data_IF_918895480051
#
_entry.id   IF_918895480051
#
_cell.length_a   1.000
_cell.length_b   1.000
_cell.length_c   1.000
_cell.angle_alpha   90.00
_cell.angle_beta   90.00
_cell.angle_gamma   90.00
#
_symmetry.space_group_name_H-M   'P 1'
#
loop_
_entity.id
_entity.type
_entity.pdbx_description
1 polymer ?
#
# COMPACT_ATOMS: atom_id res chain seq x y z
N UNK A 1 -1.71 14.94 -10.34
CA UNK A 1 -1.91 13.61 -9.85
C UNK A 1 -0.92 13.31 -8.82
N UNK A 2 -0.34 14.37 -7.86
CA UNK A 2 0.56 14.52 -6.72
C UNK A 2 0.09 14.02 -5.27
N UNK A 3 -1.36 14.78 -5.18
CA UNK A 3 -1.79 15.30 -3.78
C UNK A 3 -2.09 13.80 -2.88
N UNK A 4 -3.22 12.62 -3.31
CA UNK A 4 -3.45 11.85 -2.82
C UNK A 4 -1.86 10.95 -2.02
N UNK A 5 -1.10 10.77 -2.73
CA UNK A 5 -0.15 10.32 -1.81
C UNK A 5 0.93 11.49 -0.81
N UNK A 6 0.45 12.36 -0.93
CA UNK A 6 1.25 13.16 0.19
C UNK A 6 0.64 13.28 1.04
N UNK A 7 -0.69 13.16 1.14
CA UNK A 7 -1.21 13.05 2.69
C UNK A 7 -1.45 11.92 2.87
N UNK A 8 -0.98 10.61 2.91
CA UNK A 8 -0.96 9.30 3.00
C UNK A 8 -0.05 9.48 3.38
N UNK A 9 1.40 9.75 3.02
CA UNK A 9 2.60 9.77 3.64
C UNK A 9 2.88 10.73 4.90
N UNK A 10 2.25 12.05 4.74
CA UNK A 10 2.29 12.50 6.22
C UNK A 10 1.38 11.91 7.25
N UNK A 11 0.38 11.57 7.32
CA UNK A 11 -0.75 10.70 8.18
C UNK A 11 0.37 9.38 8.36
N UNK A 12 1.33 8.66 7.78
CA UNK A 12 2.35 7.25 8.04
C UNK A 12 3.50 7.93 8.83
N UNK A 13 3.80 8.96 8.58
CA UNK A 13 4.84 9.19 9.74
C UNK A 13 4.83 9.56 11.02
N UNK A 14 3.66 10.45 11.12
CA UNK A 14 3.04 10.31 12.74
C UNK A 14 2.27 9.74 13.58
N UNK A 15 2.40 8.30 12.62
CA UNK A 15 1.63 7.15 13.47
C UNK A 15 2.36 5.68 13.90
N UNK A 16 3.75 5.80 12.98
CA UNK A 16 5.19 4.83 13.70
C UNK A 16 5.58 4.94 14.66
N UNK A 17 5.63 6.53 15.28
CA UNK A 17 6.65 6.74 16.50
C UNK A 17 5.73 6.10 17.78
N UNK A 18 4.42 5.86 17.78
CA UNK A 18 3.35 5.93 19.16
C UNK A 18 3.04 4.46 19.13
N UNK A 19 3.35 3.15 18.96
CA UNK A 19 3.01 1.59 19.24
C UNK A 19 4.18 1.27 19.83
N UNK A 20 4.75 0.95 20.09
CA UNK A 20 5.89 0.20 20.58
C UNK A 20 5.39 -0.48 22.29
N UNK A 21 4.22 -0.42 22.49
CA UNK A 21 3.33 -0.55 23.78
C UNK A 21 1.72 -0.48 24.02
N UNK A 22 0.74 -1.37 23.33
CA UNK A 22 0.02 -2.08 23.83
C UNK A 22 -0.24 -3.34 23.47
N UNK A 23 -0.10 -4.31 23.80
CA UNK A 23 -1.08 -5.54 23.90
C UNK A 23 -2.39 -5.43 24.41
N UNK A 24 -3.35 -4.83 23.50
CA UNK A 24 -4.70 -4.19 23.91
C UNK A 24 -5.74 -5.33 22.99
N UNK A 25 -6.25 -5.93 23.64
CA UNK A 25 -7.76 -6.86 23.53
C UNK A 25 -8.32 -6.14 21.91
N UNK A 26 -7.43 -7.11 21.04
CA UNK A 26 -8.17 -7.16 19.73
C UNK A 26 -8.79 -8.36 19.01
N UNK A 27 -9.67 -8.84 20.63
CA UNK A 27 -10.53 -10.20 20.55
C UNK A 27 -11.80 -9.85 20.02
N UNK A 28 -12.91 -8.63 19.35
CA UNK A 28 -13.71 -8.38 18.46
C UNK A 28 -13.72 -8.31 16.89
N UNK A 29 -12.97 -7.82 16.40
CA UNK A 29 -12.25 -7.31 15.41
C UNK A 29 -11.99 -8.07 14.62
N UNK A 30 -11.78 -9.44 14.58
CA UNK A 30 -11.15 -10.46 13.80
C UNK A 30 -11.86 -11.46 13.43
N UNK A 31 -12.57 -10.86 12.66
CA UNK A 31 -14.06 -11.66 11.87
C UNK A 31 -14.21 -10.49 11.08
N UNK A 32 -14.67 -9.77 10.41
CA UNK A 32 -15.06 -9.55 9.37
C UNK A 32 -14.70 -10.96 8.35
N UNK A 33 -15.94 -11.29 7.36
CA UNK A 33 -15.17 -11.64 6.33
C UNK A 33 -14.92 -10.83 5.50
N UNK A 34 -14.10 -11.59 4.52
CA UNK A 34 -13.52 -10.87 3.04
C UNK A 34 -14.18 -9.92 2.65
N UNK A 35 -15.68 -10.25 2.20
CA UNK A 35 -16.91 -9.72 1.56
C UNK A 35 -16.70 -8.62 2.13
N UNK A 36 -16.99 -8.25 3.74
CA UNK A 36 -17.13 -7.24 4.41
C UNK A 36 -16.56 -6.08 4.59
N UNK A 37 -15.11 -6.99 4.36
CA UNK A 37 -14.18 -5.88 4.16
C UNK A 37 -14.24 -5.04 2.72
N UNK A 38 -14.74 -5.49 1.75
CA UNK A 38 -14.82 -5.10 0.73
C UNK A 38 -16.00 -4.19 0.49
N UNK A 39 -16.83 -4.49 1.43
CA UNK A 39 -17.77 -2.77 1.67
C UNK A 39 -17.22 -1.84 2.38
N UNK A 40 -16.58 -2.43 3.41
CA UNK A 40 -15.80 -0.99 4.26
C UNK A 40 -15.07 -0.56 3.12
N UNK A 41 -14.58 -1.01 2.26
CA UNK A 41 -13.21 -0.70 1.18
C UNK A 41 -13.46 0.26 0.39
N UNK A 42 -15.02 -0.17 -0.18
CA UNK A 42 -15.72 0.40 -1.23
C UNK A 42 -16.46 2.11 -0.26
N UNK A 43 -16.85 1.86 0.96
CA UNK A 43 -17.55 3.21 1.57
C UNK A 43 -16.80 4.10 1.64
N UNK A 44 -15.29 3.42 1.74
CA UNK A 44 -14.16 4.66 2.35
C UNK A 44 -13.98 5.19 0.85
N UNK A 45 -13.62 4.72 -0.56
CA UNK A 45 -13.69 5.39 -1.31
C UNK A 45 -14.15 6.29 -1.92
N UNK A 46 -15.67 5.38 -2.13
CA UNK A 46 -16.52 6.69 -2.33
C UNK A 46 -17.22 8.04 -1.49
N UNK A 47 -16.51 7.93 -0.07
CA UNK A 47 -16.83 8.59 0.64
C UNK A 47 -15.84 10.03 0.61
N UNK A 48 -14.41 9.06 0.22
CA UNK A 48 -13.30 10.39 -0.28
C UNK A 48 -12.80 11.21 -1.39
N UNK A 49 -14.07 10.27 -3.01
CA UNK A 49 -15.04 11.11 -3.78
C UNK A 49 -15.67 11.74 -3.91
N UNK A 50 -16.48 11.04 -2.96
CA UNK A 50 -17.78 11.74 -3.13
C UNK A 50 -18.90 12.51 -1.78
N UNK A 51 -17.64 12.58 -0.72
CA UNK A 51 -18.13 13.38 0.54
C UNK A 51 -18.94 12.11 1.31
N UNK A 52 -20.06 11.35 0.02
CA UNK A 52 -20.65 10.17 1.11
C UNK A 52 -20.86 8.96 -0.16
N UNK A 53 -21.38 8.19 1.08
CA UNK A 53 -21.69 6.76 0.08
C UNK A 53 -23.46 6.52 0.28
N UNK A 54 -23.83 5.95 -1.00
CA UNK A 54 -25.25 5.38 -1.36
C UNK A 54 -25.05 4.12 -1.49
N UNK A 55 -26.34 3.45 -1.13
CA UNK A 55 -26.05 2.20 -1.55
C UNK A 55 -26.02 1.33 -3.18
N UNK A 56 -26.78 2.55 -4.27
CA UNK A 56 -25.97 2.50 -5.09
C UNK A 56 -24.71 2.09 -5.93
N UNK A 57 -24.17 3.41 -5.53
CA UNK A 57 -22.62 3.76 -5.92
C UNK A 57 -22.18 2.41 -4.93
N UNK A 58 -21.70 2.02 -4.03
CA UNK A 58 -21.54 0.79 -3.41
C UNK A 58 -21.91 -0.67 -4.26
N UNK A 59 -23.13 -0.57 -4.49
CA UNK A 59 -23.46 -1.82 -5.49
C UNK A 59 -22.94 -1.72 -6.70
N UNK A 60 -22.51 -0.87 -7.35
CA UNK A 60 -22.13 -0.54 -8.64
C UNK A 60 -20.59 -0.99 -8.63
N UNK A 61 -19.34 -0.49 -7.01
CA UNK A 61 -18.47 -0.62 -7.10
C UNK A 61 -17.64 -1.71 -6.75
N UNK A 62 -19.14 -2.41 -5.85
CA UNK A 62 -18.37 -4.07 -5.30
C UNK A 62 -19.11 -4.93 -6.36
N UNK A 63 -19.84 -4.74 -7.43
CA UNK A 63 -20.52 -5.25 -8.30
C UNK A 63 -21.47 -6.41 -7.89
N UNK A 64 -22.35 -5.87 -7.07
CA UNK A 64 -23.10 -6.89 -6.38
C UNK A 64 -24.85 -6.48 -6.35
N UNK A 65 -25.77 -6.72 -6.16
CA UNK A 65 -26.89 -6.51 -6.25
C UNK A 65 -27.23 -5.26 -4.80
N UNK A 66 -28.31 -4.89 -5.11
CA UNK A 66 -28.62 -3.76 -3.93
C UNK A 66 -29.50 -4.80 -2.70
N UNK A 67 -29.44 -5.87 -2.81
CA UNK A 67 -29.76 -6.48 -1.64
C UNK A 67 -29.11 -7.22 -0.76
N UNK A 68 -28.03 -7.33 -1.25
CA UNK A 68 -26.60 -7.94 -0.18
C UNK A 68 -25.96 -6.91 -0.19
N UNK A 69 -26.48 -5.65 -1.08
CA UNK A 69 -25.43 -4.20 -0.02
C UNK A 69 -26.34 -3.32 0.93
N UNK A 70 -27.57 -4.17 1.16
CA UNK A 70 -28.68 -3.97 1.98
C UNK A 70 -28.44 -4.25 3.85
N UNK A 71 -28.04 -6.23 3.51
CA UNK A 71 -27.81 -7.39 4.14
C UNK A 71 -26.41 -6.58 4.76
N UNK A 72 -25.44 -5.99 3.98
CA UNK A 72 -24.18 -6.09 4.40
C UNK A 72 -24.01 -4.87 5.21
N UNK A 73 -24.70 -3.84 4.88
CA UNK A 73 -24.69 -2.35 5.67
C UNK A 73 -25.37 -2.50 6.71
N UNK A 74 -26.55 -3.54 7.27
CA UNK A 74 -26.75 -4.19 8.50
C UNK A 74 -26.15 -4.13 9.27
N UNK A 75 -25.48 -5.51 8.55
CA UNK A 75 -24.17 -6.41 9.43
C UNK A 75 -23.09 -5.14 9.70
N UNK A 76 -22.72 -4.72 8.93
CA UNK A 76 -21.98 -3.48 9.40
C UNK A 76 -21.98 -2.75 10.73
N UNK A 77 -23.28 -1.80 10.15
CA UNK A 77 -24.16 -1.31 11.45
C UNK A 77 -24.09 -1.76 12.54
N UNK A 78 -24.04 -2.98 12.59
CA UNK A 78 -24.91 -3.77 14.11
C UNK A 78 -23.37 -4.17 14.57
N UNK A 79 -22.11 -3.81 13.89
CA UNK A 79 -20.72 -3.65 14.24
C UNK A 79 -20.24 -2.32 14.89
N UNK A 80 -20.96 -1.82 14.35
CA UNK A 80 -20.50 0.09 14.79
C UNK A 80 -19.52 0.16 13.75
N UNK A 81 -19.77 -0.15 12.71
CA UNK A 81 -18.65 0.42 12.00
C UNK A 81 -19.35 1.10 11.07
N UNK A 82 -20.50 1.78 10.59
CA UNK A 82 -20.97 2.51 9.31
C UNK A 82 -22.20 3.03 10.09
N UNK A 83 -22.82 4.02 10.15
CA UNK A 83 -23.62 4.57 10.27
C UNK A 83 -24.61 4.42 8.97
N UNK A 84 -25.91 3.37 9.23
CA UNK A 84 -26.94 3.09 7.93
C UNK A 84 -27.85 3.36 8.60
N UNK A 85 -29.17 3.96 7.79
CA UNK A 85 -30.45 4.08 8.04
C UNK A 85 -31.03 3.52 6.53
N UNK A 86 -32.07 3.63 6.32
CA UNK A 86 -32.77 3.09 4.68
C UNK A 86 -32.91 4.70 4.11
N UNK A 87 -32.33 4.09 3.02
CA UNK A 87 -32.70 5.88 1.93
C UNK A 87 -31.62 6.61 2.50
N UNK A 88 -30.82 6.69 3.53
CA UNK A 88 -30.05 7.59 3.82
C UNK A 88 -28.59 7.43 3.41
N UNK A 89 -27.28 8.74 3.95
CA UNK A 89 -26.46 8.48 3.54
C UNK A 89 -25.41 7.59 4.50
N UNK A 90 -24.93 6.46 3.99
CA UNK A 90 -24.13 6.12 4.47
C UNK A 90 -22.76 6.59 5.20
N UNK A 91 -22.51 6.46 6.20
CA UNK A 91 -20.75 7.31 6.76
C UNK A 91 -20.13 6.31 7.47
N UNK A 92 -18.67 6.18 7.29
CA UNK A 92 -18.07 5.50 8.13
C UNK A 92 -18.13 6.26 9.87
N UNK A 93 -18.20 5.39 10.75
CA UNK A 93 -18.02 5.20 12.26
C UNK A 93 -16.38 6.04 12.61
N UNK A 94 -15.76 6.65 13.05
CA UNK A 94 -14.66 6.52 13.76
C UNK A 94 -13.76 4.81 13.32
N UNK A 95 -14.09 4.13 14.27
CA UNK A 95 -13.85 2.61 14.28
C UNK A 95 -13.97 1.85 12.34
N UNK A 96 -15.13 2.50 11.92
CA UNK A 96 -14.91 1.85 10.74
C UNK A 96 -13.89 2.34 9.73
N UNK A 97 -13.79 3.65 9.40
CA UNK A 97 -12.72 4.47 9.17
C UNK A 97 -11.29 3.98 9.34
N UNK A 98 -10.94 3.93 10.49
CA UNK A 98 -9.82 3.20 11.17
C UNK A 98 -9.44 1.76 10.58
N UNK A 99 -10.58 1.26 10.35
CA UNK A 99 -10.46 -0.19 9.51
C UNK A 99 -10.35 -0.43 8.29
N UNK A 100 -11.57 0.29 7.59
CA UNK A 100 -11.21 0.32 6.43
C UNK A 100 -9.73 0.96 5.88
N UNK A 101 -9.34 2.20 6.48
CA UNK A 101 -8.13 2.39 6.00
C UNK A 101 -6.81 1.43 5.93
N UNK A 102 -6.63 0.48 7.16
CA UNK A 102 -5.82 -0.36 7.53
C UNK A 102 -6.03 -1.79 6.12
N UNK A 103 -7.63 -1.94 5.46
CA UNK A 103 -7.28 -2.33 4.86
C UNK A 103 -6.95 -1.73 3.51
N UNK A 104 -7.87 -0.51 2.98
CA UNK A 104 -6.95 -0.15 1.62
C UNK A 104 -5.61 0.15 1.80
N UNK A 105 -4.71 0.22 3.21
CA UNK A 105 -3.54 0.34 3.12
C UNK A 105 -2.41 -1.39 2.96
N UNK A 106 -3.26 -2.28 3.09
CA UNK A 106 -3.18 -3.78 2.69
C UNK A 106 -3.20 -3.67 1.36
N UNK A 107 -4.35 -3.39 0.12
CA UNK A 107 -4.33 -3.34 -0.51
C UNK A 107 -2.90 -2.71 -1.59
N UNK A 108 -3.33 -1.32 -1.28
CA UNK A 108 -1.83 -0.64 -1.86
C UNK A 108 -0.33 -1.05 -1.73
N UNK A 109 -0.17 -1.87 -0.60
CA UNK A 109 1.41 -2.04 -0.46
C UNK A 109 1.33 -3.55 -0.61
N UNK A 110 0.45 -4.67 -0.92
CA UNK A 110 0.64 -5.80 -2.10
C UNK A 110 0.74 -4.89 -3.39
N UNK A 111 -0.30 -3.78 -4.44
CA UNK A 111 0.15 -3.58 -5.25
C UNK A 111 0.93 -2.92 -5.65
N UNK A 112 1.44 -2.41 -4.81
CA UNK A 112 3.12 -1.75 -4.63
C UNK A 112 3.97 -2.78 -5.25
N UNK A 113 3.85 -3.69 -4.23
CA UNK A 113 4.90 -4.37 -4.22
C UNK A 113 5.01 -5.47 -5.81
N UNK A 114 3.70 -5.53 -6.29
CA UNK A 114 3.75 -6.48 -7.08
C UNK A 114 4.10 -5.18 -8.42
N UNK A 115 3.81 -4.23 -8.91
CA UNK A 115 4.12 -3.13 -9.48
C UNK A 115 5.60 -2.75 -9.38
N UNK A 116 5.67 -2.39 -8.14
CA UNK A 116 7.41 -2.04 -8.30
C UNK A 116 8.49 -3.39 -8.02
N UNK A 117 8.54 -4.22 -7.42
CA UNK A 117 9.53 -5.26 -7.39
C UNK A 117 9.23 -6.06 -8.27
N UNK A 118 7.99 -6.92 -8.44
CA UNK A 118 7.77 -8.40 -9.15
C UNK A 118 7.26 -7.70 -10.66
N UNK A 119 7.16 -6.51 -10.82
CA UNK A 119 7.17 -5.84 -11.88
C UNK A 119 5.91 -6.63 -13.01
N UNK A 120 4.87 -6.56 -11.87
CA UNK A 120 3.78 -6.65 -12.91
C UNK A 120 3.10 -5.72 -13.57
N UNK A 121 2.18 -5.74 -14.48
CA UNK A 121 1.23 -5.00 -14.86
C UNK A 121 0.25 -4.79 -13.91
N UNK A 122 0.38 -3.63 -13.69
CA UNK A 122 -0.67 -2.72 -12.82
C UNK A 122 -2.78 -3.49 -12.72
N UNK A 123 -3.06 -3.92 -14.27
CA UNK A 123 -4.43 -4.41 -13.82
C UNK A 123 -4.41 -5.93 -13.18
N UNK A 124 -3.14 -6.53 -13.54
CA UNK A 124 -2.57 -7.66 -13.09
C UNK A 124 -2.56 -7.68 -11.56
N UNK A 125 -1.56 -7.06 -11.45
CA UNK A 125 -1.41 -6.52 -9.34
C UNK A 125 -2.57 -6.02 -8.89
N UNK A 126 -3.76 -4.97 -9.43
CA UNK A 126 -4.68 -4.71 -8.77
C UNK A 126 -5.62 -5.90 -8.52
N UNK A 127 -5.81 -6.79 -9.39
CA UNK A 127 -6.35 -8.27 -9.06
C UNK A 127 -5.82 -9.13 -8.42
N UNK A 128 -3.96 -9.37 -8.04
CA UNK A 128 -3.75 -9.97 -7.10
C UNK A 128 -4.31 -9.63 -5.69
N UNK A 129 -3.84 -8.12 -5.62
CA UNK A 129 -4.08 -7.44 -4.59
C UNK A 129 -5.33 -7.82 -3.65
N UNK A 130 -5.78 -7.81 -4.65
CA UNK A 130 -7.49 -7.77 -3.99
C UNK A 130 -8.09 -9.00 -3.25
N UNK A 131 -7.53 -10.27 -3.87
CA UNK A 131 -7.51 -11.72 -3.52
C UNK A 131 -6.56 -11.81 -2.13
N UNK A 132 -5.58 -11.29 -1.87
CA UNK A 132 -4.60 -11.59 -1.07
C UNK A 132 -4.81 -10.95 0.06
N UNK A 133 -4.98 -9.58 -0.25
CA UNK A 133 -5.06 -8.45 0.92
C UNK A 133 -6.08 -9.02 2.44
N UNK A 134 -6.96 -10.10 2.41
CA UNK A 134 -7.94 -10.28 3.31
C UNK A 134 -7.10 -11.44 4.08
N UNK A 135 -6.18 -12.36 3.52
CA UNK A 135 -5.43 -13.44 4.19
C UNK A 135 -4.20 -13.07 4.44
N UNK A 136 -3.27 -11.65 4.38
CA UNK A 136 -2.48 -11.41 4.70
C UNK A 136 -2.21 -10.57 6.11
N UNK A 137 -1.56 -10.95 7.35
CA UNK A 137 -1.40 -10.70 7.87
C UNK A 137 -1.06 -8.73 8.04
N UNK A 138 -0.86 -8.16 8.71
CA UNK A 138 -0.38 -7.21 9.37
C UNK A 138 1.19 -7.11 9.17
N UNK A 139 1.31 -7.98 9.62
CA UNK A 139 3.36 -8.28 9.54
C UNK A 139 3.51 -8.35 9.11
N UNK A 140 3.14 -9.40 7.95
CA UNK A 140 3.76 -9.40 6.91
C UNK A 140 3.31 -8.08 5.75
N UNK A 141 2.44 -7.60 5.76
CA UNK A 141 2.26 -5.99 4.78
C UNK A 141 3.09 -5.26 5.31
N UNK A 142 3.65 -4.90 6.66
CA UNK A 142 4.86 -4.33 7.31
C UNK A 142 6.07 -4.35 6.91
N UNK A 143 6.21 -5.80 6.64
CA UNK A 143 7.69 -6.32 5.88
C UNK A 143 7.38 -6.01 4.63
N UNK A 144 6.59 -5.67 3.53
CA UNK A 144 6.50 -5.89 2.38
C UNK A 144 6.53 -4.02 1.80
N UNK A 145 6.01 -3.17 2.81
CA UNK A 145 6.56 -1.89 2.57
C UNK A 145 7.87 -1.67 3.09
N UNK A 146 8.41 -2.01 3.89
CA UNK A 146 10.16 -1.90 4.38
C UNK A 146 10.56 -2.12 3.55
N UNK A 147 10.49 -2.97 2.80
CA UNK A 147 11.28 -4.23 1.39
C UNK A 147 11.25 -3.05 0.36
N UNK A 148 9.84 -2.47 0.01
CA UNK A 148 9.37 -1.89 -0.94
C UNK A 148 10.27 -0.18 -0.87
N UNK A 149 10.05 0.62 0.18
CA UNK A 149 11.36 1.37 0.57
C UNK A 149 12.51 1.32 0.74
N UNK A 150 13.04 0.16 1.20
CA UNK A 150 14.20 -0.05 1.30
C UNK A 150 14.99 -0.14 -0.58
N UNK A 151 14.15 -0.83 -1.40
CA UNK A 151 14.55 -0.77 -2.48
C UNK A 151 14.58 0.75 -3.23
N UNK A 152 13.94 1.26 -2.89
CA UNK A 152 14.09 2.52 -3.74
C UNK A 152 14.93 3.47 -3.42
N UNK A 153 15.55 3.53 -1.49
CA UNK A 153 16.24 4.25 -1.06
C UNK A 153 18.06 3.47 -1.15
N UNK A 154 18.10 2.47 -1.30
CA UNK A 154 19.13 1.51 -1.23
C UNK A 154 19.86 2.11 -2.60
N UNK A 155 21.06 2.41 -2.23
CA UNK A 155 22.23 2.71 -3.45
C UNK A 155 22.67 1.47 -4.14
N UNK A 156 22.46 -0.02 -3.24
CA UNK A 156 23.25 -1.04 -3.89
C UNK A 156 21.76 -1.76 -4.77
N UNK A 157 20.96 -1.77 -4.17
CA UNK A 157 19.40 -2.26 -4.68
C UNK A 157 18.79 -1.35 -5.71
N UNK A 158 18.43 -0.47 -5.78
CA UNK A 158 17.47 0.13 -6.24
C UNK A 158 16.98 0.13 -8.32
N UNK A 159 17.09 0.96 -8.98
CA UNK A 159 16.41 0.79 -10.02
C UNK A 159 17.25 0.40 -11.05
N UNK A 160 19.01 -0.40 -10.53
CA UNK A 160 19.69 -1.09 -11.50
C UNK A 160 19.46 -2.53 -11.00
N UNK A 161 19.43 -2.79 -9.96
CA UNK A 161 18.47 -4.18 -9.71
C UNK A 161 17.47 -4.40 -10.18
N UNK A 162 16.84 -3.65 -9.87
CA UNK A 162 15.25 -3.83 -10.75
C UNK A 162 15.11 -3.88 -11.79
N UNK A 163 16.05 -3.22 -12.67
CA UNK A 163 16.44 -3.84 -14.52
C UNK A 163 16.86 -4.89 -14.28
N UNK A 164 17.86 -5.59 -13.63
CA UNK A 164 18.13 -6.82 -13.96
C UNK A 164 17.39 -7.66 -13.31
N UNK A 165 16.58 -7.74 -12.76
CA UNK A 165 15.10 -8.71 -12.58
C UNK A 165 14.64 -8.91 -13.50
N UNK A 166 14.00 -7.85 -14.27
CA UNK A 166 13.53 -7.59 -15.41
C UNK A 166 14.02 -8.72 -16.22
N UNK A 167 14.97 -8.46 -16.71
CA UNK A 167 15.91 -8.72 -17.79
C UNK A 167 15.67 -10.12 -17.32
N UNK A 168 16.63 -10.70 -16.25
CA UNK A 168 16.24 -12.37 -15.96
C UNK A 168 14.79 -12.70 -15.98
N UNK A 169 14.00 -12.30 -15.62
CA UNK A 169 12.27 -12.80 -15.93
C UNK A 169 12.00 -12.79 -17.46
N UNK A 170 12.11 -12.30 -18.10
CA UNK A 170 12.41 -11.76 -19.52
C UNK A 170 12.99 -12.71 -20.60
N UNK A 171 14.42 -13.03 -19.91
CA UNK A 171 15.47 -13.84 -21.03
C UNK A 171 15.44 -15.13 -20.56
N UNK A 172 15.53 -15.25 -19.35
CA UNK A 172 16.45 -16.81 -18.24
C UNK A 172 17.46 -16.34 -17.93
N UNK A 173 18.34 -15.05 -18.78
CA UNK A 173 19.50 -15.52 -18.40
C UNK A 173 20.35 -14.93 -17.38
N UNK A 174 21.01 -15.74 -16.66
CA UNK A 174 21.40 -15.39 -15.02
C UNK A 174 23.11 -15.59 -14.98
N UNK A 175 24.04 -15.85 -15.75
CA UNK A 175 25.39 -16.31 -15.44
C UNK A 175 26.46 -15.18 -16.28
N UNK A 176 26.57 -15.09 -17.12
CA UNK A 176 27.23 -13.95 -17.69
C UNK A 176 27.12 -12.37 -17.13
N UNK A 177 25.79 -11.70 -17.19
CA UNK A 177 25.66 -10.35 -16.86
C UNK A 177 25.61 -10.34 -15.34
N UNK A 178 25.84 -11.21 -14.08
CA UNK A 178 25.70 -10.57 -12.67
C UNK A 178 27.13 -9.66 -12.81
N UNK A 179 28.32 -10.51 -13.32
CA UNK A 179 29.93 -9.82 -13.05
C UNK A 179 29.32 -7.99 -13.89
N UNK A 180 28.89 -8.58 -14.86
CA UNK A 180 28.99 -7.00 -15.85
C UNK A 180 28.16 -6.04 -14.66
N UNK A 181 27.10 -6.48 -14.51
CA UNK A 181 26.12 -5.66 -13.63
C UNK A 181 26.91 -5.34 -12.19
N UNK A 182 27.48 -5.72 -11.50
CA UNK A 182 28.38 -5.74 -10.26
C UNK A 182 29.46 -4.88 -10.63
N UNK A 183 29.53 -5.35 -11.84
CA UNK A 183 31.23 -4.09 -12.08
C UNK A 183 30.76 -2.31 -12.40
N UNK A 184 29.64 -2.65 -12.91
CA UNK A 184 28.46 -1.15 -13.82
C UNK A 184 28.39 -1.03 -12.13
N UNK A 185 27.86 -1.00 -11.15
CA UNK A 185 27.17 -0.90 -9.89
C UNK A 185 27.95 -0.16 -9.22
N UNK A 186 30.00 -0.98 -9.07
CA UNK A 186 30.87 -0.21 -8.33
C UNK A 186 31.13 0.72 -9.12
N UNK A 187 31.07 0.66 -10.41
CA UNK A 187 31.84 2.21 -11.42
C UNK A 187 30.92 3.65 -10.68
N UNK A 188 29.52 3.44 -10.68
CA UNK A 188 28.53 4.18 -10.36
C UNK A 188 28.50 4.75 -9.01
N UNK A 189 28.88 3.67 -7.95
CA UNK A 189 29.11 4.16 -6.56
C UNK A 189 30.12 5.04 -6.06
N UNK A 190 31.27 4.66 -7.05
CA UNK A 190 32.66 5.31 -7.25
C UNK A 190 33.38 6.37 -7.74
N UNK A 191 31.85 6.68 -8.75
CA UNK A 191 31.36 8.26 -9.74
C UNK A 191 30.78 9.25 -8.63
N UNK A 192 29.64 8.59 -7.44
CA UNK A 192 28.64 9.13 -6.46
C UNK A 192 29.94 9.39 -5.14
N UNK A 193 30.82 8.30 -5.12
CA UNK A 193 31.70 9.27 -3.41
C UNK A 193 32.70 10.11 -4.12
N UNK A 194 33.21 9.99 -5.35
CA UNK A 194 34.01 11.17 -5.54
C UNK A 194 33.10 12.65 -5.68
N UNK A 195 31.54 12.55 -6.31
CA UNK A 195 31.01 13.97 -5.97
C UNK A 195 30.95 14.59 -4.91
N UNK A 196 30.45 13.27 -3.58
CA UNK A 196 30.39 13.89 -2.52
C UNK A 196 31.53 14.27 -1.91
N UNK A 197 32.87 13.50 -2.25
CA UNK A 197 34.04 14.41 -1.54
C UNK A 197 34.38 15.67 -2.27
N UNK A 198 34.05 15.82 -3.60
CA UNK A 198 34.45 17.35 -3.93
C UNK A 198 33.15 18.02 -3.78
N UNK A 199 32.13 18.02 -3.31
CA UNK A 199 30.98 18.56 -2.49
C UNK A 199 31.25 19.17 -1.47
N UNK A 200 31.95 18.01 -0.54
CA UNK A 200 32.46 18.19 0.47
C UNK A 200 33.48 19.33 1.06
N UNK A 201 34.60 19.15 -0.25
CA UNK A 201 36.01 19.83 -0.27
C UNK A 201 35.78 21.63 -0.81
N UNK A 202 34.41 21.85 -1.08
CA UNK A 202 33.87 23.43 -1.58
C UNK A 202 33.51 24.13 -0.36
N UNK A 203 32.93 23.55 0.38
CA UNK A 203 32.30 23.79 1.93
C UNK A 203 33.42 24.45 2.95
N UNK A 204 34.59 24.08 2.85
CA UNK A 204 35.60 24.21 3.52
C UNK A 204 36.78 25.26 3.30
N UNK A 205 36.23 26.84 2.46
CA UNK A 205 36.79 28.07 1.84
C UNK A 205 36.55 28.62 3.05
N UNK A 206 37.63 29.04 3.77
CA UNK A 206 37.25 30.14 4.68
C UNK A 206 37.48 31.45 3.66
N UNK A 207 36.51 32.42 4.52
CA UNK A 207 36.09 34.15 3.78
C UNK A 207 37.02 34.81 4.63
#
# INVERSE_FOLDING_TARGET
>A
MNSVFFVMNNIYYENVQISFSRKEKMSHLDALSSNMEDYLEAIFHISEEKQAARAKDIADRVRVNKSSVTGALRSLSDKGLVNYAPYDIITLTASGKKLAAEIVRRHEALKDFFVKILLIDKNEAEKAACKVEHEVSKNIVDRLISFVEFMEICPRGGKEWLKGFRRHCENGDTSSRCADFISECLKDLKKRERQLASASSRDKRPG
#
